data_IF_192252859614
#
_entry.id   IF_192252859614
#
_cell.length_a   1.000
_cell.length_b   1.000
_cell.length_c   1.000
_cell.angle_alpha   90.00
_cell.angle_beta   90.00
_cell.angle_gamma   90.00
#
_symmetry.space_group_name_H-M   'P 1'
#
loop_
_entity.id
_entity.type
_entity.pdbx_description
1 polymer ?
#
# COMPACT_ATOMS: atom_id res chain seq x y z
N UNK A 1 18.88 12.35 11.33
CA UNK A 1 17.61 12.01 11.03
C UNK A 1 17.68 10.49 10.43
N UNK A 2 16.29 9.93 10.88
CA UNK A 2 15.89 8.46 10.45
C UNK A 2 16.54 7.87 9.27
N UNK A 3 16.98 6.92 9.01
CA UNK A 3 17.14 6.73 8.26
C UNK A 3 15.85 6.14 7.13
N UNK A 4 15.92 6.34 5.84
CA UNK A 4 15.32 5.81 4.42
C UNK A 4 14.90 4.53 4.37
N UNK A 5 13.52 4.15 4.24
CA UNK A 5 13.77 3.02 4.14
C UNK A 5 14.57 1.74 3.28
N UNK A 6 14.76 2.62 1.96
CA UNK A 6 15.98 2.18 1.07
C UNK A 6 17.51 2.16 2.11
N UNK A 7 17.58 2.55 3.00
CA UNK A 7 18.78 2.61 3.42
C UNK A 7 18.50 1.54 4.67
N UNK A 8 17.06 1.44 5.22
CA UNK A 8 16.86 0.04 5.87
C UNK A 8 16.96 -1.43 5.88
N UNK A 9 16.74 -1.58 3.99
CA UNK A 9 16.76 -3.04 3.88
C UNK A 9 17.13 -3.42 2.44
N UNK A 10 17.35 -2.15 1.38
CA UNK A 10 18.09 -2.77 0.51
C UNK A 10 19.41 -2.69 0.96
N UNK A 11 19.87 -3.97 -0.28
CA UNK A 11 21.65 -3.70 0.36
C UNK A 11 22.23 -2.79 -0.57
N UNK A 12 23.42 -2.17 -0.02
CA UNK A 12 23.76 -1.61 -0.36
C UNK A 12 24.36 -1.30 -1.74
N UNK A 13 25.05 -2.75 -2.53
CA UNK A 13 24.86 -2.80 -3.91
C UNK A 13 23.60 -3.21 -4.92
N UNK A 14 22.72 -3.27 -4.41
CA UNK A 14 21.45 -2.68 -4.80
C UNK A 14 20.77 -1.27 -4.65
N UNK A 15 21.34 -0.78 -3.59
CA UNK A 15 20.87 1.12 -4.16
C UNK A 15 21.60 1.63 -4.82
N UNK A 16 22.78 1.30 -4.80
CA UNK A 16 23.59 1.48 -6.09
C UNK A 16 23.27 1.32 -7.58
N UNK A 17 22.42 0.16 -7.45
CA UNK A 17 21.88 -0.56 -8.79
C UNK A 17 21.08 0.56 -9.28
N UNK A 18 20.04 0.89 -8.28
CA UNK A 18 18.97 1.25 -8.35
C UNK A 18 19.10 3.24 -8.70
N UNK A 19 20.25 3.64 -7.85
CA UNK A 19 20.74 4.68 -8.28
C UNK A 19 21.29 4.98 -9.52
N UNK A 20 21.96 3.80 -10.21
CA UNK A 20 22.90 3.78 -11.85
C UNK A 20 21.85 3.66 -12.55
N UNK A 21 20.21 3.01 -12.29
CA UNK A 21 19.65 3.01 -13.18
C UNK A 21 18.23 3.93 -13.28
N UNK A 22 18.68 4.79 -12.62
CA UNK A 22 17.93 5.78 -11.74
C UNK A 22 16.47 5.79 -11.64
N UNK A 23 16.35 4.46 -10.72
CA UNK A 23 15.12 4.25 -10.21
C UNK A 23 14.66 4.52 -9.08
N UNK A 24 13.65 5.84 -9.14
CA UNK A 24 13.35 6.36 -7.70
C UNK A 24 11.55 6.44 -8.01
N UNK A 25 11.18 5.90 -6.80
CA UNK A 25 9.80 6.04 -6.54
C UNK A 25 9.25 7.03 -7.12
N UNK A 26 7.52 7.21 -7.96
CA UNK A 26 7.17 8.08 -8.09
C UNK A 26 6.90 9.83 -6.79
N UNK A 27 6.02 10.05 -7.56
CA UNK A 27 5.87 11.31 -6.59
C UNK A 27 4.88 11.15 -6.29
N UNK A 28 4.15 10.62 -4.74
CA UNK A 28 3.16 9.83 -4.14
C UNK A 28 3.42 10.46 -3.16
N UNK A 29 2.58 10.66 -1.57
CA UNK A 29 2.64 10.65 -0.28
C UNK A 29 2.59 9.25 0.12
N UNK A 30 3.39 9.17 1.18
CA UNK A 30 4.01 8.03 1.86
C UNK A 30 3.24 7.78 3.40
N UNK A 31 2.26 6.97 3.74
CA UNK A 31 1.53 7.15 4.97
C UNK A 31 2.02 5.83 5.69
N UNK A 32 2.14 5.86 6.75
CA UNK A 32 1.93 4.41 7.58
C UNK A 32 1.05 3.57 8.55
N UNK A 33 0.10 3.25 7.91
CA UNK A 33 -1.27 3.00 8.81
C UNK A 33 -1.02 1.67 9.79
N UNK A 34 -1.02 2.07 11.21
CA UNK A 34 -1.57 1.01 12.28
C UNK A 34 -2.34 0.28 11.55
N UNK A 35 -2.12 -1.29 11.20
CA UNK A 35 -2.93 -2.22 11.76
C UNK A 35 -3.03 -2.76 13.09
N UNK A 36 -4.19 -3.37 13.46
CA UNK A 36 -4.56 -3.65 14.54
C UNK A 36 -3.88 -4.39 15.72
N UNK A 37 -3.20 -5.75 15.46
CA UNK A 37 -2.32 -6.02 15.45
C UNK A 37 -0.97 -5.42 15.97
N UNK A 38 -0.88 -4.13 15.13
CA UNK A 38 0.48 -3.56 15.13
C UNK A 38 1.72 -3.21 14.52
N UNK A 39 0.89 -4.16 13.20
CA UNK A 39 1.65 -3.86 12.19
C UNK A 39 1.50 -2.09 11.14
N UNK A 40 2.74 -1.94 10.48
CA UNK A 40 2.79 -0.47 9.95
C UNK A 40 2.90 -0.63 8.37
N UNK A 41 1.42 -0.52 7.64
CA UNK A 41 1.51 -0.95 6.28
C UNK A 41 1.96 0.42 5.96
N UNK A 42 2.53 0.19 4.68
CA UNK A 42 2.89 1.24 3.85
C UNK A 42 2.09 1.55 2.30
N UNK A 43 1.57 3.00 2.77
CA UNK A 43 0.40 3.33 1.76
C UNK A 43 1.00 4.90 0.75
N UNK A 44 1.20 4.30 -0.17
CA UNK A 44 1.24 5.59 -1.21
C UNK A 44 -0.16 6.47 -1.71
N UNK A 45 -0.22 7.56 -1.61
CA UNK A 45 -1.56 7.83 -2.40
C UNK A 45 -0.74 8.82 -2.86
N UNK A 46 -1.77 9.33 -4.39
CA UNK A 46 -2.02 9.96 -5.59
C UNK A 46 -3.25 11.01 -5.46
N UNK A 47 -3.22 11.65 -4.83
CA UNK A 47 -4.04 12.95 -4.72
C UNK A 47 -4.34 13.56 -6.05
N UNK A 48 -5.62 14.14 -6.20
CA UNK A 48 -5.90 15.10 -7.47
C UNK A 48 -6.74 16.17 -6.45
N UNK A 49 -6.87 17.12 -7.39
CA UNK A 49 -7.65 18.43 -6.95
C UNK A 49 -7.77 18.70 -8.17
N UNK A 50 -9.08 19.30 -8.47
CA UNK A 50 -10.45 18.30 -7.42
C UNK A 50 -10.27 17.01 -7.42
N UNK A 51 -10.88 16.62 -6.46
CA UNK A 51 -11.08 14.75 -6.70
C UNK A 51 -12.74 14.95 -7.39
N UNK A 52 -12.45 13.39 -7.79
CA UNK A 52 -14.03 12.83 -8.71
C UNK A 52 -13.85 11.66 -8.25
N UNK A 53 -15.50 11.37 -7.76
CA UNK A 53 -16.34 9.42 -7.26
C UNK A 53 -15.62 9.56 -5.90
N UNK A 54 -15.62 8.19 -5.83
CA UNK A 54 -15.07 7.52 -4.69
C UNK A 54 -13.57 7.42 -4.84
N UNK A 55 -13.02 7.25 -3.95
CA UNK A 55 -11.16 6.56 -3.95
C UNK A 55 -10.72 5.51 -4.55
N UNK A 56 -9.91 5.36 -4.95
CA UNK A 56 -9.44 3.78 -5.41
C UNK A 56 -7.95 3.51 -4.81
N UNK A 57 -8.49 1.92 -3.97
CA UNK A 57 -7.35 1.51 -3.27
C UNK A 57 -7.03 0.37 -4.29
N UNK A 58 -5.63 0.31 -4.75
CA UNK A 58 -5.13 -0.69 -5.42
C UNK A 58 -5.00 -1.67 -4.87
N UNK A 59 -4.83 -3.21 -4.25
CA UNK A 59 -3.84 -4.55 -3.83
C UNK A 59 -3.23 -4.76 -4.61
N UNK A 60 -1.89 -5.47 -3.87
CA UNK A 60 -0.97 -6.12 -4.95
C UNK A 60 -1.50 -7.89 -4.92
N UNK A 61 -0.64 -8.47 -5.19
CA UNK A 61 -0.80 -10.15 -5.08
C UNK A 61 0.17 -10.36 -4.07
N UNK A 62 0.19 -11.87 -4.55
CA UNK A 62 1.23 -12.65 -3.39
C UNK A 62 2.84 -12.31 -4.19
N UNK A 63 4.02 -12.34 -3.25
CA UNK A 63 5.34 -11.73 -3.56
C UNK A 63 5.52 -10.51 -4.23
N UNK A 64 4.24 -9.59 -4.43
CA UNK A 64 4.17 -7.99 -5.05
C UNK A 64 4.47 -6.98 -3.76
N UNK A 65 4.51 -6.15 -4.22
CA UNK A 65 4.08 -4.26 -3.47
C UNK A 65 3.54 -3.66 -4.24
N UNK A 66 3.05 -2.65 -3.57
CA UNK A 66 2.44 -1.27 -4.16
C UNK A 66 3.09 -0.90 -5.34
N UNK A 67 4.07 -0.69 -5.72
CA UNK A 67 4.77 -0.64 -6.85
C UNK A 67 4.32 -1.27 -8.33
N UNK A 68 3.90 -2.53 -7.83
CA UNK A 68 3.28 -3.35 -9.13
C UNK A 68 2.10 -1.90 -10.17
N UNK A 69 1.28 -1.22 -8.80
CA UNK A 69 0.52 -0.27 -9.88
C UNK A 69 1.47 0.82 -10.56
N UNK A 70 2.37 1.43 -9.78
CA UNK A 70 3.08 2.66 -9.95
C UNK A 70 4.66 1.86 -10.31
N UNK A 71 4.83 1.48 -11.60
CA UNK A 71 6.07 1.08 -12.26
C UNK A 71 6.84 2.39 -12.91
N UNK A 72 5.70 3.07 -13.83
CA UNK A 72 6.89 4.24 -14.53
C UNK A 72 5.65 5.14 -15.31
N UNK A 73 5.96 6.56 -15.43
CA UNK A 73 4.96 7.67 -15.88
C UNK A 73 4.53 7.22 -16.81
N UNK A 74 4.34 6.55 -17.62
CA UNK A 74 3.55 6.28 -19.01
C UNK A 74 2.69 5.33 -19.07
N UNK A 75 3.06 4.52 -17.94
CA UNK A 75 2.42 2.64 -17.92
C UNK A 75 1.58 2.58 -16.42
N UNK A 76 2.12 3.72 -15.49
CA UNK A 76 1.38 3.38 -14.28
C UNK A 76 0.11 3.57 -14.01
N UNK A 77 -0.67 2.84 -13.75
CA UNK A 77 -1.99 2.63 -13.50
C UNK A 77 -2.72 3.80 -12.51
N UNK A 78 -2.09 3.67 -10.89
CA UNK A 78 -2.08 4.47 -10.00
C UNK A 78 -2.02 5.89 -10.90
N UNK A 79 -0.88 6.24 -11.53
CA UNK A 79 -0.97 7.59 -12.35
C UNK A 79 -1.88 8.13 -13.12
N UNK A 80 -1.96 6.95 -13.60
CA UNK A 80 -3.49 7.15 -14.88
C UNK A 80 -4.69 7.64 -14.56
N UNK A 81 -5.11 6.92 -13.36
CA UNK A 81 -6.29 7.38 -12.44
C UNK A 81 -6.39 8.67 -11.79
N UNK A 82 -5.20 8.69 -10.98
CA UNK A 82 -5.19 9.95 -11.00
C UNK A 82 -5.21 11.00 -11.38
N UNK A 83 -4.34 11.15 -12.90
CA UNK A 83 -4.48 12.34 -13.74
C UNK A 83 -6.10 12.47 -14.24
N UNK A 84 -7.13 11.10 -13.71
CA UNK A 84 -7.89 11.43 -14.66
C UNK A 84 -9.28 11.86 -13.46
N UNK A 85 -8.54 12.14 -12.37
CA UNK A 85 -9.37 13.24 -11.51
C UNK A 85 -9.77 11.92 -10.02
N UNK A 86 -8.89 11.01 -9.79
CA UNK A 86 -9.45 9.67 -8.79
C UNK A 86 -8.33 10.31 -7.76
N UNK A 87 -8.53 9.77 -6.46
CA UNK A 87 -7.72 9.85 -5.49
C UNK A 87 -7.01 8.25 -5.52
N UNK A 88 -6.65 8.33 -5.32
CA UNK A 88 -5.63 6.41 -5.33
C UNK A 88 -4.67 6.30 -4.85
N UNK A 89 -4.88 5.07 -4.09
CA UNK A 89 -3.87 4.21 -2.92
C UNK A 89 -3.62 3.28 -3.38
N UNK A 90 -2.13 2.73 -3.34
CA UNK A 90 -1.52 1.66 -3.74
C UNK A 90 -1.17 0.80 -2.05
N UNK A 91 -1.52 -0.60 -1.36
CA UNK A 91 -0.78 -0.79 -0.15
C UNK A 91 0.37 -1.66 -0.32
N UNK A 92 1.04 -1.66 0.12
CA UNK A 92 1.73 -2.60 0.95
C UNK A 92 1.26 -3.54 1.99
N UNK A 93 0.55 -4.50 1.28
CA UNK A 93 0.41 -5.60 2.69
C UNK A 93 1.58 -6.02 3.81
N UNK A 94 1.22 -6.73 4.95
CA UNK A 94 2.10 -7.09 5.94
C UNK A 94 3.01 -7.51 5.16
N UNK A 95 4.61 -7.60 5.23
CA UNK A 95 5.96 -8.57 5.36
C UNK A 95 6.18 -7.50 4.01
N UNK A 96 5.59 -7.13 2.74
CA UNK A 96 5.60 -6.64 1.72
C UNK A 96 5.99 -4.95 1.40
N UNK A 97 6.92 -5.19 0.61
CA UNK A 97 7.26 -3.37 0.53
C UNK A 97 8.14 -2.74 1.55
N UNK A 98 7.62 -1.94 1.66
CA UNK A 98 8.03 -0.49 2.85
C UNK A 98 7.33 -0.73 4.42
N UNK A 99 6.29 -2.07 4.59
CA UNK A 99 5.27 -2.20 5.40
C UNK A 99 6.06 -2.79 6.64
N UNK A 100 6.30 -2.50 7.80
CA UNK A 100 6.96 -2.83 8.84
C UNK A 100 6.17 -3.92 10.04
N UNK A 101 7.04 -4.78 10.05
CA UNK A 101 6.18 -5.74 11.91
C UNK A 101 6.57 -4.59 13.01
N UNK A 102 5.92 -5.20 14.17
CA UNK A 102 5.74 -4.51 15.85
C UNK A 102 7.31 -4.53 15.96
N UNK A 103 7.42 -3.45 16.66
CA UNK A 103 9.25 -3.48 17.16
C UNK A 103 9.22 -4.34 18.31
N UNK A 104 8.35 -4.33 19.07
CA UNK A 104 8.34 -5.50 20.11
C UNK A 104 8.07 -6.84 19.99
N UNK A 105 7.93 -7.40 18.39
CA UNK A 105 8.01 -8.84 18.01
C UNK A 105 9.57 -9.34 18.34
N UNK A 106 10.56 -8.22 18.22
CA UNK A 106 11.89 -8.99 18.65
C UNK A 106 11.90 -9.63 16.97
N UNK A 107 12.91 -11.03 17.57
CA UNK A 107 13.25 -12.13 16.06
C UNK A 107 12.00 -13.20 16.15
N UNK A 108 10.78 -12.85 16.98
CA UNK A 108 10.05 -14.32 17.24
C UNK A 108 9.28 -14.50 15.52
N UNK A 109 8.70 -15.55 15.02
CA UNK A 109 8.29 -15.82 14.04
C UNK A 109 7.45 -14.92 13.62
N UNK A 110 7.20 -15.28 11.92
CA UNK A 110 6.06 -14.50 10.66
C UNK A 110 4.95 -15.05 11.50
N UNK A 111 4.07 -15.27 12.58
CA UNK A 111 3.33 -16.16 12.65
C UNK A 111 1.45 -15.20 12.59
N UNK A 112 1.77 -15.12 11.05
CA UNK A 112 0.76 -14.92 10.24
C UNK A 112 0.26 -15.53 9.17
N UNK A 113 -0.66 -15.54 7.86
CA UNK A 113 -1.37 -16.10 7.27
C UNK A 113 -1.88 -15.01 6.39
N UNK A 114 -2.60 -15.61 5.64
CA UNK A 114 -3.53 -14.74 4.53
C UNK A 114 -5.04 -14.55 4.93
N UNK A 115 -5.42 -14.51 6.19
CA UNK A 115 -6.69 -14.25 7.43
C UNK A 115 -5.94 -12.91 7.71
N UNK A 116 -4.81 -12.59 7.68
CA UNK A 116 -4.58 -11.77 8.78
C UNK A 116 -4.36 -10.42 7.60
N UNK A 117 -4.32 -10.58 6.41
CA UNK A 117 -4.68 -9.39 4.94
C UNK A 117 -6.20 -8.94 4.93
N UNK A 118 -6.59 -9.75 4.99
CA UNK A 118 -8.45 -9.74 5.20
C UNK A 118 -8.67 -9.04 6.48
N UNK A 119 -8.49 -9.73 7.39
CA UNK A 119 -8.96 -8.66 8.39
C UNK A 119 -8.46 -8.14 9.56
N UNK A 120 -6.73 -8.09 9.19
CA UNK A 120 -6.06 -6.65 9.88
C UNK A 120 -5.97 -6.17 9.40
N UNK A 121 -5.16 -6.28 7.83
CA UNK A 121 -4.50 -5.12 6.59
C UNK A 121 -5.16 -4.27 6.18
N UNK A 122 -6.40 -4.70 5.31
CA UNK A 122 -7.38 -4.32 4.60
C UNK A 122 -8.24 -2.90 5.09
N UNK A 123 -9.02 -3.71 6.00
CA UNK A 123 -10.00 -3.37 7.02
C UNK A 123 -9.16 -2.06 7.27
N UNK A 124 -7.85 -2.11 8.11
CA UNK A 124 -7.21 -0.60 8.71
C UNK A 124 -6.91 0.03 7.72
N UNK A 125 -6.21 -0.55 6.49
CA UNK A 125 -6.25 0.94 5.26
C UNK A 125 -7.56 1.42 4.48
N UNK A 126 -8.56 0.89 4.54
CA UNK A 126 -9.21 1.23 3.88
C UNK A 126 -10.11 1.99 4.81
N UNK A 127 -10.59 2.07 6.32
CA UNK A 127 -10.87 2.69 7.05
C UNK A 127 -10.19 3.82 7.36
N UNK A 128 -8.85 4.16 7.25
CA UNK A 128 -7.52 5.26 7.07
C UNK A 128 -8.00 5.96 5.96
N UNK A 129 -8.30 5.41 4.56
CA UNK A 129 -8.46 6.26 3.33
C UNK A 129 -9.70 6.82 3.27
N UNK A 130 -10.99 6.13 3.81
CA UNK A 130 -12.20 6.72 4.11
C UNK A 130 -11.49 8.01 5.02
N UNK A 131 -11.11 7.65 6.10
CA UNK A 131 -10.97 8.99 6.75
C UNK A 131 -10.36 10.05 6.22
N UNK A 132 -9.75 9.66 5.61
CA UNK A 132 -9.29 10.81 4.67
C UNK A 132 -9.37 11.69 3.58
N UNK A 133 -10.14 11.12 3.02
CA UNK A 133 -10.85 11.62 2.13
C UNK A 133 -12.34 11.43 2.26
N UNK A 134 -13.18 11.41 3.81
CA UNK A 134 -14.01 11.81 4.20
C UNK A 134 -15.40 11.35 3.41
N UNK A 135 -14.90 10.10 2.81
CA UNK A 135 -15.96 9.39 1.68
C UNK A 135 -16.25 7.89 2.60
N UNK A 136 -17.37 7.64 2.53
CA UNK A 136 -18.19 6.38 3.18
C UNK A 136 -17.84 4.84 2.59
N UNK A 137 -17.35 4.89 0.88
CA UNK A 137 -17.12 3.77 0.35
C UNK A 137 -16.14 4.28 -0.49
N UNK A 138 -15.22 3.27 -1.01
CA UNK A 138 -13.77 3.15 -1.86
C UNK A 138 -14.61 2.12 -2.94
N UNK A 139 -13.64 2.41 -4.24
CA UNK A 139 -13.28 1.38 -5.61
C UNK A 139 -12.13 0.27 -4.70
N UNK A 140 -12.16 -0.98 -4.77
CA UNK A 140 -11.23 -1.62 -4.67
C UNK A 140 -10.96 -2.69 -5.82
N UNK A 141 -9.52 -2.34 -6.33
CA UNK A 141 -8.77 -3.19 -7.72
C UNK A 141 -8.19 -4.15 -6.55
N UNK A 142 -7.72 -5.15 -6.98
CA UNK A 142 -6.89 -6.42 -6.60
C UNK A 142 -6.47 -6.71 -7.65
N UNK A 143 -5.18 -7.14 -7.59
CA UNK A 143 -4.58 -8.23 -8.59
C UNK A 143 -4.13 -9.71 -7.99
N UNK A 144 -4.35 -10.45 -8.43
CA UNK A 144 -4.52 -12.09 -8.13
C UNK A 144 -4.86 -12.02 -6.62
N UNK A 145 -4.02 -12.49 -5.72
CA UNK A 145 -4.47 -12.76 -4.50
C UNK A 145 -4.74 -11.06 -3.80
N UNK A 146 -4.87 -10.29 -4.22
CA UNK A 146 -5.43 -8.80 -3.72
C UNK A 146 -6.62 -8.88 -3.89
N UNK A 147 -7.14 -9.87 -4.88
CA UNK A 147 -8.71 -9.60 -5.15
C UNK A 147 -9.05 -10.48 -5.02
N UNK A 148 -8.80 -11.78 -3.88
CA UNK A 148 -9.54 -12.58 -2.96
C UNK A 148 -10.43 -11.85 -1.90
N UNK A 149 -9.03 -11.09 -1.21
CA UNK A 149 -10.42 -10.33 -0.26
C UNK A 149 -11.58 -9.18 -0.12
N UNK A 150 -11.86 -9.41 -1.87
CA UNK A 150 -13.63 -8.82 -2.31
C UNK A 150 -14.00 -9.71 -2.04
N UNK A 151 -14.14 -10.59 -1.24
CA UNK A 151 -15.30 -11.33 -0.89
C UNK A 151 -15.68 -11.35 0.90
N UNK A 152 -15.25 -10.19 1.90
CA UNK A 152 -15.99 -9.92 3.06
C UNK A 152 -17.57 -10.15 3.05
N UNK A 153 -18.22 -10.50 3.32
CA UNK A 153 -19.84 -10.61 3.81
C UNK A 153 -20.10 -9.36 4.15
N UNK A 154 -20.96 -8.95 3.56
CA UNK A 154 -21.92 -7.48 4.11
C UNK A 154 -21.85 -7.73 5.68
N UNK A 155 -21.22 -6.92 6.60
CA UNK A 155 -21.69 -7.09 7.74
C UNK A 155 -22.05 -5.01 8.09
N UNK A 156 -22.95 -4.35 8.09
CA UNK A 156 -23.82 -3.70 8.55
C UNK A 156 -23.15 -3.18 10.15
N UNK A 157 -22.49 -2.59 10.70
CA UNK A 157 -22.35 -1.99 12.03
C UNK A 157 -22.58 -0.50 12.07
#
# INVERSE_FOLDING_TARGET
MPMSWDQRHIRKAEQKRLQQWGIAEGNCTMSFVPAHDGWQLAVSGYSSQPTKGLPVLLCHGMGANRLTFDLDADISLARYLAAQGYDVYTVDLRAHGKSEKPSWTGRRKWNWGFNDYVYQDLPAVIDFILAETGQKQLNFVGHSMGGHPVVLPGGAR
#
